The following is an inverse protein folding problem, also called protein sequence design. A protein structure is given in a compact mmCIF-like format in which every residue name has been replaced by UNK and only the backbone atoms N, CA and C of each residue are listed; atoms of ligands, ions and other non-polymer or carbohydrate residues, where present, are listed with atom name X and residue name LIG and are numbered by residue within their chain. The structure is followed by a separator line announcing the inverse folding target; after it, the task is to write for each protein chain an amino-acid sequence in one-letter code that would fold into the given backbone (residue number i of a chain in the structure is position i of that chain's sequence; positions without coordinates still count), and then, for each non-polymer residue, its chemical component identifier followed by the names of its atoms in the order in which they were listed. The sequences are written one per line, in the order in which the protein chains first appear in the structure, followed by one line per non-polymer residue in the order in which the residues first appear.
data_IF_947810120598
#
_entry.id   IF_947810120598
#
_cell.length_a   1.000
_cell.length_b   1.000
_cell.length_c   1.000
_cell.angle_alpha   90.00
_cell.angle_beta   90.00
_cell.angle_gamma   90.00
#
_symmetry.space_group_name_H-M   'P 1'
#
loop_
_entity.id
_entity.type
_entity.pdbx_description
1 polymer ?
#
# COMPACT_ATOMS: atom_id res chain seq x y z
N UNK A 1 -8.04 16.51 -7.30
CA UNK A 1 -8.85 16.97 -5.95
C UNK A 1 -8.52 16.30 -4.57
N UNK A 2 -8.16 15.21 -4.48
CA UNK A 2 -7.64 14.49 -3.11
C UNK A 2 -5.93 15.20 -2.69
N UNK A 3 -5.47 15.16 -4.18
CA UNK A 3 -3.99 15.78 -3.66
C UNK A 3 -4.26 17.14 -3.37
N UNK A 4 -4.71 17.67 -3.74
CA UNK A 4 -4.88 19.54 -3.89
C UNK A 4 -5.69 19.51 -2.09
N UNK A 5 -6.05 19.23 -1.82
CA UNK A 5 -6.70 19.09 -0.65
C UNK A 5 -5.86 18.57 0.44
N UNK A 6 -5.31 17.47 0.10
CA UNK A 6 -4.06 16.83 1.38
C UNK A 6 -2.83 17.73 1.38
N UNK A 7 -2.77 18.47 0.36
CA UNK A 7 -1.40 19.70 0.76
C UNK A 7 -1.85 20.67 0.71
N UNK A 8 -3.22 21.27 0.64
CA UNK A 8 -3.86 22.52 1.83
C UNK A 8 -3.97 22.20 2.78
N UNK A 9 -3.81 21.02 3.57
CA UNK A 9 -3.84 20.06 4.94
C UNK A 9 -2.01 19.92 5.21
N UNK A 10 -1.07 20.59 4.70
CA UNK A 10 0.19 19.99 4.80
C UNK A 10 -0.04 18.70 5.00
N UNK A 11 -0.53 17.87 4.20
CA UNK A 11 0.05 16.37 4.45
C UNK A 11 1.24 15.86 3.46
N UNK A 12 1.98 15.37 3.43
CA UNK A 12 2.79 15.01 2.72
C UNK A 12 2.18 13.89 1.57
N UNK A 13 1.47 14.64 0.65
CA UNK A 13 0.59 13.52 -0.38
C UNK A 13 1.35 13.71 -1.87
N UNK A 14 1.67 12.35 -2.05
CA UNK A 14 2.51 11.91 -3.03
C UNK A 14 0.99 11.76 -4.34
N UNK A 15 1.79 11.68 -5.61
CA UNK A 15 0.60 11.86 -6.21
C UNK A 15 1.19 10.17 -7.34
N UNK A 16 0.71 8.88 -7.63
CA UNK A 16 1.19 8.64 -8.41
C UNK A 16 0.48 7.09 -7.94
N UNK A 17 0.56 5.84 -8.90
CA UNK A 17 0.66 4.31 -8.78
C UNK A 17 0.91 4.33 -7.26
N UNK A 18 0.19 3.72 -6.14
CA UNK A 18 0.75 3.19 -5.23
C UNK A 18 1.75 1.31 -5.64
N UNK A 19 1.51 1.11 -6.50
CA UNK A 19 2.27 -0.33 -7.32
C UNK A 19 3.33 0.20 -7.37
N UNK A 20 3.33 1.54 -8.13
CA UNK A 20 5.00 1.89 -8.56
C UNK A 20 6.29 1.85 -7.71
N UNK A 21 7.23 1.43 -7.40
CA UNK A 21 8.69 1.47 -6.80
C UNK A 21 9.22 2.63 -7.04
N UNK A 22 8.82 3.67 -7.56
CA UNK A 22 9.65 5.01 -7.83
C UNK A 22 8.47 5.45 -6.60
N UNK A 23 7.24 5.64 -6.77
CA UNK A 23 6.34 5.74 -5.89
C UNK A 23 6.17 5.60 -4.26
N UNK A 24 6.48 4.33 -4.32
CA UNK A 24 6.94 4.17 -2.71
C UNK A 24 8.08 4.43 -2.28
N UNK A 25 9.63 4.23 -3.02
CA UNK A 25 10.59 5.40 -2.59
C UNK A 25 10.67 6.22 -2.51
N UNK A 26 9.58 7.28 -2.98
CA UNK A 26 9.32 9.02 -2.73
C UNK A 26 8.51 8.89 -1.39
N UNK A 27 7.79 7.73 -1.16
CA UNK A 27 7.22 7.96 0.46
C UNK A 27 7.50 7.95 1.25
N UNK A 28 8.71 6.74 1.48
CA UNK A 28 9.90 6.57 2.48
C UNK A 28 9.89 5.35 2.25
N UNK A 29 9.03 4.50 1.96
CA UNK A 29 8.98 2.88 2.26
C UNK A 29 9.69 2.51 3.06
N UNK A 30 11.01 2.55 2.31
CA UNK A 30 12.11 1.95 3.19
C UNK A 30 12.33 2.20 4.17
N UNK A 31 12.09 3.44 5.34
CA UNK A 31 12.37 3.75 6.65
C UNK A 31 11.08 3.23 7.00
N UNK A 32 10.03 3.28 6.85
CA UNK A 32 8.47 2.94 7.48
C UNK A 32 8.64 1.96 8.05
N UNK A 33 7.97 2.08 9.01
CA UNK A 33 7.76 0.54 9.78
C UNK A 33 6.88 0.06 9.67
N UNK A 34 6.11 0.85 9.14
CA UNK A 34 4.35 0.32 8.72
C UNK A 34 3.70 0.68 7.54
N UNK A 35 2.75 -0.37 6.40
CA UNK A 35 2.14 0.75 5.54
C UNK A 35 0.97 0.27 5.60
N UNK A 36 -0.28 1.03 5.94
CA UNK A 36 -1.52 0.69 5.36
C UNK A 36 -1.86 0.74 4.28
N UNK A 37 -2.21 -0.24 3.30
CA UNK A 37 -3.12 -0.18 2.16
C UNK A 37 -4.78 -0.48 1.86
N UNK A 38 -5.32 0.28 1.41
CA UNK A 38 -6.73 0.81 1.48
C UNK A 38 -7.57 1.21 -0.28
N UNK A 39 -6.41 0.49 -1.18
CA UNK A 39 -7.26 0.21 -2.05
C UNK A 39 -8.56 -0.19 -2.86
N UNK A 40 -9.50 0.08 -3.67
CA UNK A 40 -10.62 -0.08 -3.67
C UNK A 40 -10.63 -1.31 -5.01
N UNK A 41 -9.53 -1.07 -5.51
CA UNK A 41 -9.45 -2.21 -6.78
C UNK A 41 -8.25 -3.43 -5.98
N UNK A 42 -8.98 -4.60 -6.34
CA UNK A 42 -8.15 -6.20 -5.84
C UNK A 42 -6.92 -5.85 -6.59
N UNK A 43 -6.86 -5.40 -7.93
CA UNK A 43 -5.46 -5.73 -8.66
C UNK A 43 -4.64 -4.58 -8.23
N UNK A 44 -5.25 -3.36 -7.79
CA UNK A 44 -4.54 -2.36 -7.42
C UNK A 44 -3.61 -2.66 -5.50
N UNK A 45 -4.59 -3.37 -4.54
CA UNK A 45 -3.99 -3.81 -3.94
C UNK A 45 -3.06 -4.83 -3.83
N UNK A 46 -2.95 -6.04 -4.48
CA UNK A 46 -2.32 -7.09 -4.78
C UNK A 46 -0.72 -6.50 -5.42
N UNK A 47 -0.88 -5.68 -5.96
CA UNK A 47 0.64 -5.22 -6.93
C UNK A 47 1.14 -4.19 -5.93
N UNK A 48 0.61 -3.32 -4.62
CA UNK A 48 1.19 -2.60 -3.87
C UNK A 48 1.73 -3.36 -2.90
N UNK A 49 1.09 -4.03 -1.99
CA UNK A 49 1.75 -5.70 -1.20
C UNK A 49 2.83 -6.48 -1.52
N UNK A 50 2.72 -6.54 -3.09
CA UNK A 50 3.78 -7.26 -3.66
C UNK A 50 4.96 -6.49 -4.10
N UNK A 51 4.30 -5.32 -4.41
CA UNK A 51 5.70 -4.22 -4.40
C UNK A 51 6.41 -4.20 -3.24
N UNK A 52 5.86 -3.57 -2.06
CA UNK A 52 5.94 -3.88 -0.64
C UNK A 52 7.01 -4.96 -0.52
N UNK A 53 6.07 -5.99 -0.26
CA UNK A 53 7.21 -7.40 -0.08
C UNK A 53 8.42 -7.36 -0.56
N UNK A 54 8.40 -7.68 -1.62
CA UNK A 54 9.72 -7.69 -2.92
C UNK A 54 10.54 -6.27 -2.45
N UNK A 55 10.57 -5.08 -1.94
CA UNK A 55 11.38 -4.32 -2.78
C UNK A 55 11.49 -3.53 -1.27
N UNK A 56 10.81 -3.70 -0.26
CA UNK A 56 11.02 -3.42 1.18
C UNK A 56 10.49 -4.71 2.60
N UNK A 57 11.11 -5.48 2.46
CA UNK A 57 10.67 -6.72 3.45
C UNK A 57 10.59 -6.15 4.50
N UNK A 58 11.15 -5.35 4.90
CA UNK A 58 11.27 -4.94 6.42
C UNK A 58 9.56 -4.15 7.30
N UNK A 59 8.98 -3.74 5.64
CA UNK A 59 7.84 -3.00 6.17
C UNK A 59 6.79 -3.95 6.45
N UNK A 60 6.38 -3.35 7.66
CA UNK A 60 5.02 -4.74 7.78
C UNK A 60 3.64 -3.62 7.01
N UNK A 61 3.17 -4.63 6.28
CA UNK A 61 2.13 -4.47 5.47
C UNK A 61 0.39 -4.79 5.99
N UNK A 62 -0.49 -3.87 6.14
CA UNK A 62 -1.12 -4.14 6.61
C UNK A 62 -2.80 -3.60 5.65
N UNK A 63 -3.69 -4.50 5.16
CA UNK A 63 -3.70 -4.79 3.86
C UNK A 63 -5.78 -4.59 4.13
N UNK A 64 -6.49 -3.77 3.51
CA UNK A 64 -7.74 -3.76 3.71
C UNK A 64 -8.77 -5.03 2.40
N UNK A 65 -8.88 -6.27 2.77
CA UNK A 65 -9.51 -6.87 2.06
C UNK A 65 -11.08 -6.54 1.59
N UNK A 66 -11.63 -7.16 0.45
CA UNK A 66 -13.00 -6.64 0.29
C UNK A 66 -13.89 -7.88 0.55
N UNK A 67 -13.53 -9.32 0.52
CA UNK A 67 -13.72 -10.59 0.83
C UNK A 67 -12.63 -11.47 1.01
N UNK A 68 -13.32 -12.22 1.77
CA UNK A 68 -12.54 -14.00 2.26
C UNK A 68 -11.64 -14.05 1.06
N UNK A 69 -11.92 -14.11 -0.27
CA UNK A 69 -10.94 -15.09 -1.24
C UNK A 69 -9.56 -13.76 -1.93
N UNK A 70 -10.13 -12.53 -1.49
CA UNK A 70 -9.34 -11.29 -2.28
C UNK A 70 -8.43 -11.50 -0.77
N UNK A 71 -8.78 -11.88 0.79
CA UNK A 71 -7.91 -12.05 2.18
C UNK A 71 -6.71 -12.67 1.87
N UNK A 72 -7.30 -14.04 1.01
CA UNK A 72 -6.62 -15.12 0.77
C UNK A 72 -4.99 -14.87 -0.62
N UNK A 73 -5.35 -14.04 -1.37
CA UNK A 73 -4.46 -13.71 -2.41
C UNK A 73 -3.30 -12.48 -1.64
N UNK A 74 -4.32 -11.66 -0.98
CA UNK A 74 -3.23 -10.87 -0.31
C UNK A 74 -1.87 -11.11 0.46
N UNK A 75 -2.68 -12.20 1.81
CA UNK A 75 -1.50 -13.05 2.44
C UNK A 75 -0.36 -13.91 1.79
N UNK A 76 -1.19 -14.18 0.47
CA UNK A 76 -0.15 -15.15 -0.66
C UNK A 76 1.01 -13.78 -1.52
N UNK A 77 0.35 -12.39 -1.62
CA UNK A 77 0.99 -11.32 -1.59
C UNK A 77 2.18 -11.11 -0.56
N UNK A 78 2.36 -11.34 0.56
CA UNK A 78 3.72 -11.22 2.11
C UNK A 78 2.37 -9.87 2.64
N UNK A 79 1.09 -10.38 2.52
CA UNK A 79 0.42 -9.04 3.75
C UNK A 79 1.09 -9.57 4.80
N UNK A 80 1.22 -8.50 6.57
CA UNK A 80 1.49 -9.23 7.38
C UNK A 80 0.22 -9.45 7.67
N UNK A 81 -0.77 -8.72 7.76
CA UNK A 81 -2.14 -8.84 8.48
C UNK A 81 -2.84 -8.37 7.13
N UNK A 82 -4.21 -8.58 7.29
CA UNK A 82 -5.52 -8.50 6.45
C UNK A 82 -6.51 -8.03 7.07
N UNK A 83 -7.41 -6.83 6.29
CA UNK A 83 -8.30 -6.89 7.51
C UNK A 83 -9.41 -7.01 6.76
N UNK A 84 -10.60 -7.97 6.76
CA UNK A 84 -12.11 -7.93 6.19
C UNK A 84 -12.92 -6.85 6.70
#
# INVERSE_FOLDING_TARGET
DRVAIGRSLDLPVYFGDAGSREVLHKVGAGRASAAAITLDSPGANYRTVWALSKHFPNVKTFVRAHDVTHGLNLEKAGATAVII
#
